data_IF_317338640072
#
_entry.id   IF_317338640072
#
_cell.length_a   1.000
_cell.length_b   1.000
_cell.length_c   1.000
_cell.angle_alpha   90.00
_cell.angle_beta   90.00
_cell.angle_gamma   90.00
#
_symmetry.space_group_name_H-M   'P 1'
#
loop_
_entity.id
_entity.type
_entity.pdbx_description
1 polymer ?
#
# COMPACT_ATOMS: atom_id res chain seq x y z
N UNK A 1 23.84 6.34 38.81
CA UNK A 1 23.19 7.45 38.08
C UNK A 1 23.75 7.04 36.26
N UNK A 2 22.78 6.39 35.68
CA UNK A 2 22.66 5.65 34.43
C UNK A 2 23.09 6.65 33.52
N UNK A 3 24.13 6.67 32.21
CA UNK A 3 24.31 7.63 30.95
C UNK A 3 22.84 7.40 30.28
N UNK A 4 21.90 7.06 30.84
CA UNK A 4 20.36 7.23 29.62
C UNK A 4 20.29 8.66 29.89
N UNK A 5 20.39 9.34 30.93
CA UNK A 5 20.38 11.26 31.67
C UNK A 5 20.40 11.84 30.11
N UNK A 6 21.17 11.82 29.07
CA UNK A 6 22.03 12.37 28.12
C UNK A 6 21.62 11.79 26.82
N UNK A 7 20.56 10.65 26.43
CA UNK A 7 20.57 10.11 25.09
C UNK A 7 19.58 11.06 24.11
N UNK A 8 19.57 11.70 23.39
CA UNK A 8 18.91 12.15 23.36
C UNK A 8 17.18 11.99 22.08
N UNK A 9 17.52 10.41 22.24
CA UNK A 9 16.32 9.17 21.57
C UNK A 9 15.46 8.46 22.35
N UNK A 10 15.51 9.10 24.51
CA UNK A 10 14.73 8.61 24.85
C UNK A 10 14.43 10.34 25.37
N UNK A 11 12.60 9.71 25.87
CA UNK A 11 12.18 10.59 26.43
C UNK A 11 11.23 10.22 27.60
N UNK A 12 11.43 10.89 28.99
CA UNK A 12 10.57 10.35 29.94
C UNK A 12 9.53 11.12 30.11
N UNK A 13 8.09 11.19 30.46
CA UNK A 13 7.46 11.74 30.53
C UNK A 13 6.60 11.50 31.50
N UNK A 14 6.03 12.14 32.91
CA UNK A 14 5.65 11.42 34.60
C UNK A 14 4.63 12.39 34.38
N UNK A 15 2.83 11.67 34.81
CA UNK A 15 1.69 12.57 34.68
C UNK A 15 1.38 12.77 36.01
N UNK A 16 0.48 13.44 36.07
CA UNK A 16 0.16 14.01 37.48
C UNK A 16 -0.39 12.67 38.16
N UNK A 17 -0.90 11.71 37.90
CA UNK A 17 -1.85 10.28 38.53
C UNK A 17 -0.15 9.58 38.73
N UNK A 18 1.13 9.72 38.61
CA UNK A 18 2.35 9.08 39.00
C UNK A 18 2.97 8.09 37.97
N UNK A 19 2.14 7.99 37.02
CA UNK A 19 2.16 6.94 35.72
C UNK A 19 3.28 7.63 34.98
N UNK A 20 4.57 6.59 34.45
CA UNK A 20 5.68 7.05 33.94
C UNK A 20 5.33 6.34 32.49
N UNK A 21 5.70 7.27 31.54
CA UNK A 21 5.94 6.80 30.18
C UNK A 21 7.10 6.95 29.53
N UNK A 22 7.98 6.31 29.06
CA UNK A 22 8.97 5.97 28.48
C UNK A 22 9.24 5.55 27.00
N UNK A 23 9.26 6.78 26.19
CA UNK A 23 9.34 6.65 24.75
C UNK A 23 10.62 6.74 24.01
N UNK A 24 11.23 5.70 23.11
CA UNK A 24 12.39 5.12 22.66
C UNK A 24 12.22 5.33 20.90
N UNK A 25 12.61 6.55 20.92
CA UNK A 25 12.41 6.93 19.88
C UNK A 25 13.72 6.08 18.57
N UNK A 26 13.16 5.58 17.29
CA UNK A 26 13.90 4.09 16.42
C UNK A 26 14.11 4.91 15.52
N UNK A 27 14.95 4.78 14.71
CA UNK A 27 15.16 5.02 13.02
C UNK A 27 15.05 3.26 12.63
N UNK A 28 14.03 3.15 11.67
CA UNK A 28 13.74 1.86 11.51
C UNK A 28 14.24 0.62 10.71
N UNK A 29 15.65 1.14 10.48
CA UNK A 29 17.11 0.07 9.90
C UNK A 29 18.08 0.41 10.63
N UNK A 30 18.09 0.77 12.16
CA UNK A 30 19.60 0.94 12.53
C UNK A 30 19.83 -0.30 13.43
N UNK A 31 21.43 -0.46 13.44
CA UNK A 31 21.41 -1.88 14.63
C UNK A 31 21.47 -0.49 15.91
N UNK A 32 21.88 0.64 16.27
CA UNK A 32 22.19 1.36 17.35
C UNK A 32 20.80 1.31 17.72
N UNK A 33 19.57 1.67 16.99
CA UNK A 33 18.27 2.17 17.45
C UNK A 33 18.32 0.34 17.92
N UNK A 34 18.20 -0.77 18.14
CA UNK A 34 17.77 -2.47 18.20
C UNK A 34 18.98 -2.31 19.68
N UNK A 35 20.43 -2.19 19.65
CA UNK A 35 20.85 -2.25 20.90
C UNK A 35 20.65 -0.89 21.77
N UNK A 36 19.97 0.07 21.48
CA UNK A 36 19.50 1.10 22.59
C UNK A 36 17.92 0.54 23.38
N UNK A 37 17.28 0.11 22.40
CA UNK A 37 15.85 -0.71 22.61
C UNK A 37 16.04 -1.83 23.89
N UNK A 38 16.88 -2.53 23.51
CA UNK A 38 17.45 -3.84 24.78
C UNK A 38 17.93 -2.92 25.84
N UNK A 39 18.75 -1.68 25.90
CA UNK A 39 19.20 -1.60 26.67
C UNK A 39 18.08 -0.96 27.98
N UNK A 40 17.52 -0.34 27.21
CA UNK A 40 16.23 0.23 27.68
C UNK A 40 15.46 0.00 28.28
N UNK A 41 15.10 -1.41 27.76
CA UNK A 41 13.96 -2.78 28.11
C UNK A 41 14.45 -3.24 29.40
N UNK A 42 16.38 -3.44 29.43
CA UNK A 42 16.51 -4.10 30.49
C UNK A 42 17.02 -3.24 31.93
N UNK A 43 16.85 -1.80 31.60
CA UNK A 43 17.52 -1.22 32.84
C UNK A 43 16.20 -0.03 33.07
N UNK A 44 15.30 0.30 32.22
CA UNK A 44 13.95 0.59 33.46
C UNK A 44 12.98 -0.54 33.55
N UNK A 45 13.24 -1.70 33.30
CA UNK A 45 12.22 -2.93 34.01
C UNK A 45 10.85 -2.02 34.00
N UNK A 46 9.68 -2.11 32.66
CA UNK A 46 8.64 -1.52 32.48
C UNK A 46 7.76 -2.49 33.01
N UNK A 47 6.43 -2.24 33.33
CA UNK A 47 5.23 -2.91 33.58
C UNK A 47 5.21 -3.72 31.91
N UNK A 48 4.70 -2.96 30.99
CA UNK A 48 4.24 -2.68 29.63
C UNK A 48 5.43 -2.44 28.67
N UNK A 49 5.72 -2.90 27.73
CA UNK A 49 6.15 -2.35 26.56
C UNK A 49 5.35 -2.33 25.52
N UNK A 50 5.05 -1.19 25.18
CA UNK A 50 4.60 -1.18 23.66
C UNK A 50 5.20 -0.62 22.48
N UNK A 51 4.53 -0.88 21.43
CA UNK A 51 5.48 -0.91 20.60
C UNK A 51 4.93 -0.69 19.15
N UNK A 52 5.00 -0.02 18.27
CA UNK A 52 4.87 0.48 17.09
C UNK A 52 4.99 -0.49 15.39
N UNK A 53 4.08 -1.34 15.89
CA UNK A 53 3.80 -2.65 15.20
C UNK A 53 2.29 -3.00 15.12
N UNK A 54 1.29 -3.20 14.02
CA UNK A 54 0.09 -4.03 14.47
C UNK A 54 -0.10 -5.53 14.07
N UNK A 55 -0.69 -6.44 14.26
CA UNK A 55 -0.48 -8.06 14.49
C UNK A 55 -0.21 -7.89 12.75
N UNK A 56 -0.51 -7.84 11.93
CA UNK A 56 -0.36 -8.24 10.72
C UNK A 56 1.44 -7.83 10.18
N UNK A 57 2.21 -7.15 10.71
CA UNK A 57 3.62 -6.68 10.57
C UNK A 57 4.08 -7.66 11.48
N UNK A 58 3.78 -7.97 12.75
CA UNK A 58 4.47 -8.82 14.06
C UNK A 58 4.26 -10.10 12.81
N UNK A 59 3.35 -10.69 12.45
CA UNK A 59 3.35 -11.72 12.16
C UNK A 59 3.72 -12.10 10.81
N UNK A 60 4.15 -11.12 10.19
CA UNK A 60 5.10 -10.87 8.92
C UNK A 60 5.94 -10.93 9.03
N UNK A 61 6.61 -10.30 10.49
CA UNK A 61 8.02 -10.27 11.16
C UNK A 61 8.72 -11.90 11.47
N UNK A 62 7.70 -12.27 12.15
CA UNK A 62 7.92 -13.93 12.55
C UNK A 62 7.61 -14.56 11.47
N UNK A 63 6.81 -14.50 10.72
CA UNK A 63 6.91 -15.76 9.21
C UNK A 63 7.08 -15.15 8.18
N UNK A 64 8.55 -14.67 7.80
CA UNK A 64 8.68 -13.91 6.52
C UNK A 64 8.07 -14.74 5.30
N UNK A 65 8.13 -16.14 5.20
CA UNK A 65 7.99 -16.97 3.53
C UNK A 65 6.27 -16.87 4.65
N UNK A 66 5.61 -16.32 5.04
CA UNK A 66 4.16 -16.58 4.96
C UNK A 66 3.28 -16.45 3.70
N UNK A 67 3.69 -15.76 2.67
CA UNK A 67 3.34 -14.92 1.46
C UNK A 67 3.56 -16.44 0.72
N UNK A 68 4.56 -17.19 0.68
CA UNK A 68 5.01 -18.08 0.04
C UNK A 68 4.09 -19.55 -0.25
N UNK A 69 2.99 -19.32 1.08
CA UNK A 69 1.83 -20.65 1.30
C UNK A 69 0.38 -19.97 0.57
N UNK A 70 -0.03 -18.44 0.14
CA UNK A 70 -1.16 -18.25 -0.22
C UNK A 70 -0.99 -18.31 -1.32
N UNK A 71 -2.46 -18.63 -1.50
CA UNK A 71 -3.09 -19.64 -2.47
C UNK A 71 -3.67 -18.24 -3.18
N UNK A 72 -2.87 -18.05 -4.53
CA UNK A 72 -3.15 -16.75 -5.34
C UNK A 72 -4.92 -17.29 -6.43
N UNK A 73 -5.25 -18.46 -6.21
CA UNK A 73 -6.38 -18.78 -6.90
C UNK A 73 -7.67 -17.61 -5.95
N UNK A 74 -7.50 -18.28 -4.70
CA UNK A 74 -8.07 -17.53 -3.32
C UNK A 74 -8.02 -16.13 -3.06
N UNK A 75 -6.98 -15.52 -3.78
CA UNK A 75 -6.91 -13.70 -3.85
C UNK A 75 -7.28 -12.87 -4.58
N UNK A 76 -7.11 -14.11 -6.06
CA UNK A 76 -8.00 -13.26 -7.21
C UNK A 76 -9.44 -13.60 -7.40
N UNK A 77 -9.66 -15.29 -6.87
CA UNK A 77 -11.75 -14.94 -6.39
C UNK A 77 -11.90 -13.91 -5.50
N UNK A 78 -11.37 -13.57 -4.40
CA UNK A 78 -11.28 -12.82 -3.53
C UNK A 78 -11.53 -11.22 -3.78
N UNK A 79 -10.75 -10.87 -5.66
CA UNK A 79 -10.77 -9.33 -5.89
C UNK A 79 -9.19 -8.90 -5.23
N UNK A 80 -8.81 -9.28 -4.66
CA UNK A 80 -7.57 -9.32 -3.28
C UNK A 80 -6.29 -9.02 -4.50
N UNK A 81 -6.25 -9.07 -5.45
CA UNK A 81 -4.76 -9.36 -6.45
C UNK A 81 -4.50 -7.62 -6.14
N UNK A 82 -4.87 -6.58 -6.20
CA UNK A 82 -4.15 -5.31 -5.72
C UNK A 82 -3.27 -5.49 -5.01
N UNK A 83 -4.15 -5.96 -3.66
CA UNK A 83 -3.54 -5.70 -2.34
C UNK A 83 -2.53 -6.27 -2.41
N UNK A 84 -2.49 -7.47 -2.93
CA UNK A 84 -1.23 -8.51 -3.44
C UNK A 84 0.12 -7.82 -4.22
N UNK A 85 -0.06 -7.19 -5.10
CA UNK A 85 0.81 -6.20 -5.90
C UNK A 85 1.59 -4.68 -4.79
N UNK A 86 0.34 -4.45 -4.06
CA UNK A 86 0.68 -3.46 -3.12
C UNK A 86 2.13 -4.35 -2.50
N UNK A 87 1.67 -5.17 -1.88
CA UNK A 87 1.80 -5.87 -0.77
C UNK A 87 3.32 -6.62 -1.19
N UNK A 88 3.38 -7.21 -2.36
CA UNK A 88 4.63 -7.29 -2.98
C UNK A 88 6.03 -6.52 -3.30
N UNK A 89 5.08 -5.26 -4.23
CA UNK A 89 5.58 -4.04 -3.77
C UNK A 89 6.53 -3.11 -2.76
N UNK A 90 5.90 -3.05 -1.71
CA UNK A 90 6.21 -2.96 -0.34
C UNK A 90 7.18 -3.92 0.30
N UNK A 91 7.02 -4.57 0.61
CA UNK A 91 7.76 -5.37 0.55
C UNK A 91 9.16 -6.02 -0.06
N UNK A 92 9.59 -5.66 -1.40
CA UNK A 92 10.57 -5.94 -1.86
C UNK A 92 11.24 -4.41 -1.72
N UNK A 93 10.39 -3.24 -1.59
CA UNK A 93 11.29 -1.60 -1.13
C UNK A 93 12.00 -2.05 -0.44
N UNK A 94 11.31 -2.62 1.08
CA UNK A 94 11.73 -2.64 2.53
C UNK A 94 12.70 -4.04 2.44
N UNK A 95 12.79 -5.29 1.41
CA UNK A 95 13.76 -5.76 1.38
C UNK A 95 15.10 -5.23 0.72
N UNK A 96 14.91 -4.15 -0.55
CA UNK A 96 15.96 -3.58 -1.13
C UNK A 96 16.72 -2.99 -0.20
N UNK A 97 15.86 -1.92 0.65
CA UNK A 97 16.00 -0.92 1.65
C UNK A 97 16.86 -1.95 3.32
N UNK A 98 16.63 -2.90 3.11
CA UNK A 98 17.33 -3.70 4.56
C UNK A 98 18.46 -4.18 3.94
N UNK A 99 19.08 -4.59 2.54
CA UNK A 99 19.93 -4.76 2.00
C UNK A 99 21.31 -4.28 2.06
N UNK A 100 21.04 -2.76 2.05
CA UNK A 100 21.67 -1.60 2.39
C UNK A 100 22.37 -1.35 3.33
N UNK A 101 21.87 -1.54 4.47
CA UNK A 101 21.82 -1.04 5.83
C UNK A 101 22.47 -2.50 7.10
N UNK A 102 22.34 -4.14 6.02
CA UNK A 102 22.29 -5.59 6.86
C UNK A 102 21.45 -5.15 8.01
N UNK A 103 20.38 -4.36 8.77
CA UNK A 103 19.15 -4.80 9.50
C UNK A 103 17.76 -4.66 8.70
N UNK A 104 16.67 -5.66 8.91
CA UNK A 104 15.70 -5.19 8.21
C UNK A 104 14.73 -4.40 8.68
N UNK A 105 14.20 -3.80 8.18
CA UNK A 105 13.03 -2.90 8.77
C UNK A 105 12.18 -3.23 9.86
N UNK A 106 11.87 -2.54 10.55
CA UNK A 106 11.25 -3.02 12.02
C UNK A 106 11.71 -4.63 12.66
N UNK A 107 13.22 -4.24 12.77
CA UNK A 107 13.84 -5.22 13.15
C UNK A 107 13.97 -4.63 14.85
N UNK A 108 14.06 -3.46 15.00
CA UNK A 108 13.91 -2.80 16.33
C UNK A 108 12.93 -3.02 16.85
N UNK A 109 12.00 -2.65 16.42
CA UNK A 109 10.22 -3.04 16.82
C UNK A 109 10.15 -4.46 17.08
N UNK A 110 10.84 -5.33 16.31
CA UNK A 110 10.65 -6.77 16.70
C UNK A 110 11.51 -7.34 17.93
N UNK A 111 12.86 -6.71 17.62
CA UNK A 111 13.82 -6.97 18.69
C UNK A 111 13.08 -6.43 20.53
N UNK A 112 12.52 -5.39 20.16
CA UNK A 112 11.47 -5.16 21.48
C UNK A 112 10.46 -5.61 22.34
N UNK A 113 9.98 -6.64 21.07
CA UNK A 113 8.71 -7.52 21.20
C UNK A 113 9.66 -8.94 22.09
N UNK A 114 10.97 -9.52 21.11
CA UNK A 114 11.80 -10.28 22.04
C UNK A 114 12.55 -10.18 23.34
N UNK A 115 13.07 -8.95 23.69
CA UNK A 115 13.35 -8.47 24.97
C UNK A 115 12.21 -9.02 26.08
N UNK A 116 11.40 -7.90 25.36
CA UNK A 116 10.62 -7.85 26.63
C UNK A 116 9.62 -9.38 27.07
N UNK A 117 9.51 -10.40 26.10
CA UNK A 117 9.41 -11.65 26.13
C UNK A 117 9.98 -12.81 27.05
N UNK A 118 11.58 -12.33 26.62
CA UNK A 118 12.58 -12.72 27.46
C UNK A 118 12.57 -12.33 29.08
N UNK A 119 11.80 -11.09 29.22
CA UNK A 119 12.16 -10.80 30.45
C UNK A 119 10.71 -10.81 31.16
N UNK A 120 10.07 -11.31 30.63
CA UNK A 120 8.57 -11.66 31.20
C UNK A 120 7.54 -10.31 30.85
N UNK A 121 7.86 -9.54 30.30
CA UNK A 121 6.93 -8.09 30.43
C UNK A 121 6.12 -7.96 29.88
N UNK A 122 4.83 -8.22 29.70
CA UNK A 122 3.67 -8.09 28.40
C UNK A 122 3.81 -7.05 27.19
N UNK A 123 3.84 -7.32 26.27
CA UNK A 123 3.27 -6.50 24.98
C UNK A 123 2.61 -6.24 24.63
N UNK A 124 2.12 -4.80 24.36
CA UNK A 124 1.17 -4.04 23.70
C UNK A 124 1.12 -3.24 22.18
N UNK A 125 0.85 -3.96 21.45
CA UNK A 125 0.91 -3.47 19.94
C UNK A 125 0.02 -2.57 19.55
N UNK A 126 0.41 -1.10 19.70
CA UNK A 126 0.01 -0.12 20.09
C UNK A 126 -0.12 0.35 18.23
N UNK A 127 -0.15 -0.05 17.25
CA UNK A 127 -0.25 0.53 16.05
C UNK A 127 -1.47 0.04 15.28
N UNK A 128 -1.77 0.70 14.31
CA UNK A 128 -3.31 0.90 13.69
C UNK A 128 -3.09 0.04 12.76
N UNK A 129 -3.81 -0.86 12.03
CA UNK A 129 -3.49 -2.03 10.94
C UNK A 129 -2.48 -1.09 9.65
N UNK A 130 -1.78 -1.15 9.15
CA UNK A 130 -1.19 -0.33 7.80
C UNK A 130 -1.85 -0.45 6.76
N UNK A 131 -2.58 -1.07 6.89
CA UNK A 131 -3.53 -1.05 5.77
C UNK A 131 -5.10 -0.37 6.05
N UNK A 132 -5.58 -0.18 6.98
CA UNK A 132 -5.96 0.97 7.25
C UNK A 132 -5.85 2.54 7.19
N UNK A 133 -4.52 2.36 7.26
CA UNK A 133 -3.90 3.64 7.38
C UNK A 133 -3.23 4.12 5.77
N UNK A 134 -3.25 3.31 5.33
CA UNK A 134 -3.13 3.48 3.90
C UNK A 134 -4.15 3.40 3.08
N UNK A 135 -4.65 2.40 3.24
CA UNK A 135 -6.76 3.10 2.61
C UNK A 135 -7.23 4.52 2.87
N UNK A 136 -6.62 4.76 4.31
CA UNK A 136 -7.51 5.76 4.63
C UNK A 136 -6.19 7.07 4.19
N UNK A 137 -5.84 6.94 4.22
CA UNK A 137 -4.87 8.07 3.55
C UNK A 137 -5.09 8.40 2.12
N UNK A 138 -5.52 7.48 1.59
CA UNK A 138 -5.73 6.93 -0.09
C UNK A 138 -7.27 7.83 0.02
N UNK A 139 -8.19 7.57 0.82
CA UNK A 139 -9.54 8.13 0.73
C UNK A 139 -9.65 9.54 0.87
N UNK A 140 -8.65 10.13 2.04
CA UNK A 140 -8.82 11.56 2.31
C UNK A 140 -7.83 12.41 1.47
N UNK A 141 -6.85 11.76 0.67
CA UNK A 141 -6.45 12.64 -0.17
C UNK A 141 -7.52 12.79 -1.24
N UNK A 142 -7.12 14.12 -2.04
CA UNK A 142 -7.67 14.26 -3.07
C UNK A 142 -7.19 13.94 -4.26
N UNK A 143 -8.36 13.60 -5.59
CA UNK A 143 -7.72 13.15 -6.75
C UNK A 143 -6.21 13.76 -7.36
N UNK A 144 -6.33 15.09 -7.40
CA UNK A 144 -5.70 15.92 -8.08
C UNK A 144 -4.01 15.88 -7.55
N UNK A 145 -4.44 15.86 -6.11
CA UNK A 145 -3.13 15.40 -5.06
C UNK A 145 -2.24 14.06 -5.27
N UNK A 146 -3.40 12.64 -5.43
CA UNK A 146 -3.17 11.68 -6.20
C UNK A 146 -2.10 11.65 -7.08
N UNK A 147 -2.69 12.08 -8.59
CA UNK A 147 -2.22 12.16 -9.49
C UNK A 147 -0.60 12.91 -9.40
N UNK A 148 -0.60 14.16 -8.74
CA UNK A 148 0.64 14.91 -8.10
C UNK A 148 1.41 13.96 -7.62
N UNK A 149 0.96 13.28 -6.70
CA UNK A 149 2.24 11.96 -5.87
C UNK A 149 2.33 10.80 -6.87
N UNK A 150 1.58 10.71 -7.70
CA UNK A 150 2.30 10.04 -8.60
C UNK A 150 3.29 10.03 -9.68
N UNK A 151 2.98 11.26 -9.84
CA UNK A 151 3.89 12.47 -10.74
C UNK A 151 5.17 12.30 -10.21
N UNK A 152 5.40 12.89 -8.83
CA UNK A 152 6.48 13.11 -8.59
C UNK A 152 7.13 12.05 -8.00
N UNK A 153 6.69 10.69 -8.15
CA UNK A 153 7.49 9.50 -7.81
C UNK A 153 7.60 9.00 -9.03
N UNK A 154 6.97 8.79 -10.13
CA UNK A 154 7.76 8.84 -11.20
C UNK A 154 8.99 9.83 -11.97
N UNK A 155 8.40 10.99 -11.68
CA UNK A 155 9.71 12.09 -11.70
C UNK A 155 10.69 11.34 -10.84
N UNK A 156 11.18 10.46 -9.85
CA UNK A 156 12.18 10.52 -9.07
C UNK A 156 12.85 9.38 -9.45
N UNK A 157 11.78 8.48 -10.61
CA UNK A 157 12.22 6.85 -10.97
C UNK A 157 13.05 7.30 -11.64
N UNK A 158 12.85 8.65 -12.34
CA UNK A 158 13.97 8.56 -13.94
C UNK A 158 14.46 9.73 -13.64
N UNK A 159 15.02 10.03 -12.11
CA UNK A 159 16.19 11.04 -11.91
C UNK A 159 17.06 9.82 -11.58
N UNK A 160 18.58 10.41 -12.63
CA UNK A 160 19.48 9.40 -12.22
C UNK A 160 20.70 10.30 -11.78
N UNK A 161 20.10 11.38 -10.52
CA UNK A 161 21.08 11.85 -9.93
C UNK A 161 22.23 10.92 -8.78
N UNK A 162 23.00 10.76 -8.83
CA UNK A 162 23.85 9.43 -7.96
C UNK A 162 23.72 10.76 -6.61
N UNK A 163 22.70 10.53 -4.94
CA UNK A 163 23.10 10.91 -4.23
C UNK A 163 24.29 10.95 -3.40
N UNK A 164 24.96 12.16 -3.42
CA UNK A 164 26.61 11.98 -3.20
C UNK A 164 26.47 11.52 -1.48
N UNK A 165 27.69 11.38 -0.90
CA UNK A 165 28.07 10.74 0.43
C UNK A 165 27.33 11.91 1.44
N UNK A 166 27.87 13.35 0.78
CA UNK A 166 27.52 14.38 1.79
C UNK A 166 26.21 15.24 1.65
N UNK A 167 25.29 14.66 0.88
CA UNK A 167 23.83 14.49 0.75
C UNK A 167 23.15 13.48 1.63
N UNK A 168 23.79 12.55 1.45
CA UNK A 168 23.08 11.31 2.28
C UNK A 168 23.20 11.18 3.55
N UNK A 169 24.38 12.11 4.95
CA UNK A 169 24.98 12.48 5.94
C UNK A 169 23.77 13.20 5.90
N UNK A 170 23.32 14.26 5.47
CA UNK A 170 22.80 15.56 5.51
C UNK A 170 21.18 14.62 5.86
N UNK A 171 20.69 14.04 5.51
CA UNK A 171 19.33 13.50 4.88
C UNK A 171 19.53 12.32 6.35
N UNK A 172 20.47 11.88 6.91
CA UNK A 172 20.51 11.02 8.00
C UNK A 172 20.18 11.86 8.93
N UNK A 173 20.47 13.06 9.52
CA UNK A 173 20.52 13.87 10.36
C UNK A 173 18.71 13.94 10.72
N UNK A 174 18.39 13.78 11.93
CA UNK A 174 16.99 14.16 12.64
C UNK A 174 16.56 15.25 12.54
N UNK A 175 16.64 16.79 12.40
CA UNK A 175 16.56 18.06 11.98
C UNK A 175 16.43 17.69 10.46
N UNK A 176 17.05 17.46 9.15
CA UNK A 176 17.03 17.22 8.33
C UNK A 176 15.82 16.36 7.46
N UNK A 177 15.69 15.53 8.49
CA UNK A 177 14.48 14.62 8.25
C UNK A 177 13.29 15.22 8.62
N UNK A 178 13.10 16.00 9.72
CA UNK A 178 12.60 16.40 9.97
C UNK A 178 11.53 17.84 9.16
N UNK A 179 12.69 18.78 9.05
CA UNK A 179 12.50 19.42 7.61
C UNK A 179 11.94 18.91 6.60
N UNK A 180 12.01 17.97 5.79
CA UNK A 180 11.77 17.18 4.85
C UNK A 180 10.42 16.73 4.98
N UNK A 181 10.14 16.46 6.58
CA UNK A 181 8.54 15.51 6.49
C UNK A 181 7.81 17.18 6.86
N UNK A 182 8.31 18.58 7.22
CA UNK A 182 7.65 19.47 7.18
C UNK A 182 7.27 19.89 5.94
N UNK A 183 8.75 20.07 4.80
CA UNK A 183 7.95 20.52 3.86
C UNK A 183 6.97 19.60 3.26
N UNK A 184 7.50 18.49 2.92
CA UNK A 184 6.41 16.95 2.77
C UNK A 184 5.42 17.44 2.84
N UNK A 185 4.59 17.67 4.67
CA UNK A 185 3.70 17.68 4.59
C UNK A 185 2.61 19.19 4.42
N UNK A 186 3.62 20.55 3.84
CA UNK A 186 3.33 21.37 3.72
C UNK A 186 2.69 21.13 1.81
N UNK A 187 3.40 20.56 1.15
CA UNK A 187 2.93 20.00 -0.06
C UNK A 187 1.34 19.54 0.26
N UNK A 188 1.67 17.98 0.85
CA UNK A 188 0.33 17.11 0.98
C UNK A 188 -0.12 16.85 2.17
N UNK A 189 -0.40 17.70 2.74
CA UNK A 189 -1.39 18.12 4.43
C UNK A 189 -2.40 17.09 4.55
N UNK A 190 -2.71 16.33 3.64
CA UNK A 190 -4.06 15.65 3.94
C UNK A 190 -3.14 13.72 4.12
N UNK A 191 -1.75 13.88 2.98
CA UNK A 191 -1.07 12.60 3.63
C UNK A 191 -0.35 12.76 4.88
N UNK A 192 0.01 13.96 5.49
CA UNK A 192 0.66 14.04 6.51
C UNK A 192 -0.54 13.60 7.57
N UNK A 193 -1.18 14.44 7.31
CA UNK A 193 -2.65 14.29 8.55
C UNK A 193 -2.83 13.39 9.09
N UNK A 194 -3.40 12.24 7.69
CA UNK A 194 -3.44 10.86 8.01
C UNK A 194 -2.15 9.70 8.77
N UNK A 195 -1.22 10.13 7.97
CA UNK A 195 0.20 9.33 8.13
C UNK A 195 1.03 9.34 9.64
N UNK A 196 0.79 10.85 10.57
CA UNK A 196 1.33 11.28 11.21
C UNK A 196 0.36 11.65 12.39
N UNK A 197 -0.36 12.62 11.78
CA UNK A 197 -0.95 13.26 13.20
C UNK A 197 -1.93 12.18 13.61
N UNK A 198 -2.73 11.94 13.14
CA UNK A 198 -3.99 10.48 13.15
C UNK A 198 -3.39 9.29 13.90
N UNK A 199 -2.39 9.28 13.14
CA UNK A 199 -1.45 7.78 13.37
C UNK A 199 -1.01 7.74 15.08
N UNK A 200 -0.46 9.23 15.39
CA UNK A 200 0.01 10.01 16.63
C UNK A 200 -0.90 9.37 17.58
N UNK A 201 -2.39 10.12 17.27
CA UNK A 201 -3.46 10.02 18.18
C UNK A 201 -3.69 8.88 18.82
N UNK A 202 -3.63 7.67 17.51
CA UNK A 202 -3.94 6.63 18.09
C UNK A 202 -2.72 5.72 18.95
N UNK A 203 -1.32 5.95 18.59
CA UNK A 203 -0.15 5.35 19.13
C UNK A 203 -0.66 5.82 20.93
N UNK A 204 -0.93 7.32 20.81
CA UNK A 204 -0.69 7.90 22.16
C UNK A 204 -1.65 7.09 23.00
N UNK A 205 -2.95 6.85 22.28
CA UNK A 205 -4.19 6.45 22.99
C UNK A 205 -3.89 5.10 23.60
N UNK A 206 -3.18 4.12 22.87
CA UNK A 206 -2.65 2.76 22.94
C UNK A 206 -1.99 2.83 23.92
N UNK A 207 -0.73 3.84 24.10
CA UNK A 207 0.33 3.87 25.24
C UNK A 207 -0.17 4.98 26.58
N UNK A 208 -1.13 5.71 26.40
CA UNK A 208 -1.70 5.91 27.41
C UNK A 208 -2.45 4.74 28.48
N UNK A 209 -3.27 3.94 27.17
CA UNK A 209 -3.85 3.36 28.21
C UNK A 209 -3.54 1.91 28.34
N UNK A 210 -1.82 1.41 28.00
CA UNK A 210 -1.44 0.33 28.64
C UNK A 210 -1.30 0.27 30.09
N UNK A 211 -1.60 -1.30 30.00
CA UNK A 211 -1.43 -1.24 31.79
C UNK A 211 -0.16 -1.26 32.15
N UNK A 212 -0.30 -0.54 33.66
CA UNK A 212 0.96 -0.67 34.40
C UNK A 212 1.13 0.80 34.71
N UNK A 213 1.90 0.87 35.40
CA UNK A 213 2.10 2.46 36.17
C UNK A 213 4.23 3.14 35.59
N UNK A 214 4.49 1.89 34.83
CA UNK A 214 5.59 2.08 33.90
C UNK A 214 5.43 1.78 32.96
N UNK A 215 5.20 2.37 31.75
CA UNK A 215 5.30 2.30 30.20
C UNK A 215 6.20 2.30 29.70
N UNK A 216 6.89 2.03 28.77
CA UNK A 216 7.92 1.88 27.74
C UNK A 216 7.02 1.72 26.13
N UNK A 217 7.66 2.85 25.51
CA UNK A 217 7.32 2.62 24.11
C UNK A 217 8.16 2.90 23.31
N UNK A 218 8.56 1.59 22.18
CA UNK A 218 9.25 1.43 21.14
C UNK A 218 8.40 2.48 19.73
N UNK A 219 8.79 3.53 19.60
CA UNK A 219 8.11 3.86 18.06
C UNK A 219 8.89 4.60 17.05
N UNK A 220 8.99 5.28 16.07
CA UNK A 220 9.91 6.20 15.00
C UNK A 220 9.61 7.03 15.46
N UNK A 221 10.85 7.40 15.14
CA UNK A 221 11.48 8.83 15.71
C UNK A 221 10.49 10.08 15.04
N UNK A 222 10.17 9.67 14.44
CA UNK A 222 9.12 11.31 13.04
C UNK A 222 7.59 11.39 14.01
N UNK A 223 7.28 9.84 15.32
CA UNK A 223 6.09 9.96 16.04
C UNK A 223 6.54 10.67 17.27
N UNK A 224 7.92 10.62 17.88
CA UNK A 224 7.43 11.30 19.00
C UNK A 224 7.55 12.47 19.55
N UNK A 225 7.58 13.49 18.93
CA UNK A 225 7.48 14.67 19.43
C UNK A 225 5.95 14.82 19.34
N UNK A 226 5.07 14.05 18.43
CA UNK A 226 3.73 13.99 18.32
C UNK A 226 3.16 13.70 19.46
N UNK A 227 3.41 12.62 19.95
CA UNK A 227 2.96 11.45 20.90
C UNK A 227 3.23 12.23 22.24
N UNK A 228 4.99 12.53 22.44
CA UNK A 228 5.08 13.48 23.47
C UNK A 228 4.60 14.63 24.23
N UNK A 229 3.74 15.52 22.87
CA UNK A 229 2.56 16.85 22.92
C UNK A 229 1.36 16.18 23.69
N UNK A 230 0.83 14.51 22.75
CA UNK A 230 -0.38 14.61 23.44
C UNK A 230 -0.82 13.67 24.73
N UNK A 231 0.66 13.02 25.18
CA UNK A 231 0.85 12.88 26.47
C UNK A 231 0.89 13.77 27.48
N UNK A 232 1.66 14.58 27.45
CA UNK A 232 2.13 15.92 28.67
C UNK A 232 0.80 16.46 28.35
N UNK A 233 0.08 16.85 27.48
CA UNK A 233 -1.54 17.92 26.97
C UNK A 233 -2.30 17.24 27.91
N UNK A 234 -2.42 15.93 28.07
CA UNK A 234 -3.49 14.70 28.60
C UNK A 234 -4.58 15.16 27.37
N UNK A 235 -4.36 15.50 26.55
CA UNK A 235 -5.65 16.15 25.39
C UNK A 235 -6.68 14.88 25.38
N UNK A 236 -7.94 15.31 25.02
CA UNK A 236 -8.80 14.79 24.68
C UNK A 236 -8.64 14.11 22.73
N UNK A 237 -8.48 12.57 22.88
CA UNK A 237 -8.66 11.66 21.39
C UNK A 237 -9.85 11.27 20.92
N UNK A 238 -9.74 11.39 20.00
CA UNK A 238 -11.21 10.42 18.52
C UNK A 238 -10.88 9.16 19.22
N UNK A 239 -12.21 8.79 19.05
CA UNK A 239 -11.58 7.34 19.82
C UNK A 239 -10.98 6.64 18.49
N UNK A 240 -10.65 5.39 18.88
CA UNK A 240 -9.71 4.51 17.75
C UNK A 240 -10.45 4.26 16.99
N UNK A 241 -12.04 3.64 17.22
CA UNK A 241 -12.71 3.50 15.91
C UNK A 241 -13.01 4.62 14.42
N UNK A 242 -12.61 5.75 15.21
CA UNK A 242 -13.06 7.04 14.21
C UNK A 242 -11.53 7.14 13.43
N UNK A 243 -10.38 6.91 14.09
CA UNK A 243 -9.23 7.00 13.48
C UNK A 243 -9.16 5.85 12.46
N UNK A 244 -9.92 4.24 12.75
CA UNK A 244 -9.92 3.23 11.94
C UNK A 244 -10.78 3.17 10.66
N UNK A 245 -11.65 4.18 10.78
CA UNK A 245 -13.09 4.44 9.50
C UNK A 245 -12.46 5.09 8.46
N UNK A 246 -13.31 3.87 7.23
CA UNK A 246 -12.30 4.50 6.04
C UNK A 246 -13.90 4.92 5.31
N UNK A 247 -13.78 6.16 4.81
CA UNK A 247 -15.33 6.62 4.09
C UNK A 247 -14.97 6.10 2.85
N UNK A 248 -16.38 5.63 2.65
CA UNK A 248 -16.96 4.68 1.15
C UNK A 248 -16.70 5.56 -0.22
N UNK A 249 -15.78 5.05 -0.76
CA UNK A 249 -15.61 5.79 -1.96
C UNK A 249 -17.12 6.62 -2.81
N UNK A 250 -17.09 7.99 -3.14
CA UNK A 250 -18.27 8.48 -3.46
C UNK A 250 -19.24 7.41 -4.91
N UNK A 251 -19.78 7.50 -4.73
CA UNK A 251 -21.12 6.28 -5.68
C UNK A 251 -21.26 7.17 -6.66
N UNK A 252 -20.95 8.73 -6.96
CA UNK A 252 -20.71 9.65 -8.14
C UNK A 252 -20.26 8.68 -9.41
N UNK A 253 -18.57 7.90 -9.37
CA UNK A 253 -18.21 7.32 -9.99
C UNK A 253 -18.93 5.83 -10.54
N UNK A 254 -19.60 5.11 -9.78
CA UNK A 254 -20.30 4.08 -9.68
C UNK A 254 -21.24 4.78 -10.86
N UNK A 255 -22.63 5.98 -10.59
CA UNK A 255 -23.24 6.18 -11.02
C UNK A 255 -22.85 7.02 -12.13
N UNK A 256 -22.13 7.38 -12.81
CA UNK A 256 -21.30 7.80 -13.95
C UNK A 256 -20.93 6.52 -15.35
N UNK A 257 -20.29 5.54 -14.19
CA UNK A 257 -20.38 4.64 -15.23
C UNK A 257 -21.39 3.51 -15.38
N UNK A 258 -22.45 3.69 -14.96
CA UNK A 258 -23.85 3.06 -15.34
C UNK A 258 -24.38 4.25 -16.33
N UNK A 259 -24.45 5.21 -16.38
CA UNK A 259 -24.61 6.53 -17.06
C UNK A 259 -24.01 6.28 -18.51
N UNK A 260 -22.57 6.29 -18.49
CA UNK A 260 -22.12 5.74 -20.00
C UNK A 260 -22.61 4.72 -20.37
N UNK A 261 -22.67 3.70 -19.90
CA UNK A 261 -22.79 1.99 -19.87
C UNK A 261 -24.13 2.30 -20.37
N UNK A 262 -25.55 3.11 -20.23
CA UNK A 262 -26.87 2.98 -20.48
C UNK A 262 -26.85 3.72 -21.95
N UNK A 263 -25.56 5.22 -22.01
CA UNK A 263 -25.78 5.85 -22.61
C UNK A 263 -25.26 5.14 -24.37
N UNK A 264 -24.09 4.49 -24.13
CA UNK A 264 -23.40 3.18 -25.38
C UNK A 264 -24.75 2.30 -25.90
N UNK A 265 -25.53 1.84 -24.93
CA UNK A 265 -26.63 0.90 -25.32
C UNK A 265 -27.95 1.25 -26.30
N UNK A 266 -28.19 2.60 -25.63
CA UNK A 266 -29.34 3.27 -25.97
C UNK A 266 -28.68 3.83 -27.23
N UNK A 267 -27.71 5.01 -27.30
CA UNK A 267 -27.18 5.06 -28.73
C UNK A 267 -27.18 4.18 -29.51
N UNK A 268 -26.99 3.07 -29.76
CA UNK A 268 -26.73 1.74 -30.91
C UNK A 268 -28.13 1.33 -31.14
N UNK A 269 -29.02 1.29 -29.75
CA UNK A 269 -30.50 0.81 -30.10
C UNK A 269 -30.95 1.88 -31.05
N UNK A 270 -30.75 3.54 -30.67
CA UNK A 270 -31.29 4.75 -31.43
C UNK A 270 -30.63 4.63 -32.70
N UNK A 271 -29.49 4.43 -33.22
CA UNK A 271 -29.32 4.11 -34.86
C UNK A 271 -29.94 2.75 -35.27
N UNK A 272 -29.98 1.83 -34.88
CA UNK A 272 -30.44 0.95 -34.91
C UNK A 272 -32.27 1.19 -35.22
N UNK A 273 -32.78 2.58 -34.84
CA UNK A 273 -34.48 2.56 -35.36
C UNK A 273 -34.70 3.61 -36.15
N UNK A 274 -33.07 4.56 -36.33
CA UNK A 274 -33.27 4.97 -37.47
C UNK A 274 -32.29 5.04 -38.52
N UNK A 275 -31.18 4.11 -39.02
CA UNK A 275 -30.71 3.87 -40.04
C UNK A 275 -30.61 1.95 -40.23
N UNK A 276 -31.33 1.56 -39.33
CA UNK A 276 -31.59 -0.13 -39.39
C UNK A 276 -30.63 -0.72 -39.12
N UNK A 277 -31.55 -2.14 -38.59
CA UNK A 277 -30.38 -3.50 -37.92
C UNK A 277 -29.24 -3.41 -38.38
N UNK A 278 -29.21 -2.94 -39.92
CA UNK A 278 -27.54 -3.38 -40.48
C UNK A 278 -26.55 -2.64 -39.70
N UNK A 279 -26.25 -1.45 -39.67
CA UNK A 279 -25.71 -0.11 -38.93
C UNK A 279 -25.93 -0.37 -37.64
N UNK A 280 -26.61 -0.55 -36.69
CA UNK A 280 -26.36 -1.14 -35.16
C UNK A 280 -25.82 -2.64 -35.05
N UNK A 281 -26.10 -3.09 -35.72
CA UNK A 281 -24.98 -4.53 -36.16
C UNK A 281 -23.74 -4.27 -36.35
N UNK A 282 -23.48 -3.63 -37.44
CA UNK A 282 -21.73 -2.90 -37.14
C UNK A 282 -21.03 -2.06 -36.39
N UNK A 283 -22.15 -1.57 -36.06
CA UNK A 283 -21.40 -0.32 -34.67
C UNK A 283 -21.11 -2.29 -33.50
N UNK A 284 -22.07 -2.79 -33.52
CA UNK A 284 -22.07 -3.45 -32.22
C UNK A 284 -20.95 -4.73 -32.47
N UNK A 285 -20.41 -5.17 -33.93
CA UNK A 285 -19.55 -5.89 -34.05
C UNK A 285 -17.96 -5.30 -33.49
N UNK A 286 -17.85 -3.61 -34.09
CA UNK A 286 -17.00 -2.63 -34.08
C UNK A 286 -16.45 -2.41 -32.83
N UNK A 287 -18.13 -2.60 -31.75
CA UNK A 287 -17.41 -2.54 -30.22
C UNK A 287 -16.25 -3.97 -29.88
N UNK A 288 -17.06 -5.02 -30.24
CA UNK A 288 -16.70 -6.20 -30.16
C UNK A 288 -15.06 -6.45 -30.49
N UNK A 289 -14.93 -6.02 -31.84
CA UNK A 289 -13.59 -6.26 -32.35
C UNK A 289 -12.25 -5.06 -31.60
N UNK A 290 -12.75 -4.09 -31.77
CA UNK A 290 -11.81 -3.08 -31.26
C UNK A 290 -11.91 -3.26 -29.68
N UNK A 291 -12.67 -3.27 -28.99
CA UNK A 291 -12.30 -4.01 -27.11
C UNK A 291 -12.07 -5.41 -27.08
N UNK A 292 -12.68 -6.31 -27.92
CA UNK A 292 -12.06 -7.28 -27.72
C UNK A 292 -10.70 -7.77 -28.27
N UNK A 293 -10.25 -7.62 -29.19
CA UNK A 293 -9.35 -7.29 -29.92
C UNK A 293 -8.26 -6.85 -29.14
N UNK A 294 -8.23 -5.18 -28.89
CA UNK A 294 -7.41 -4.87 -27.94
C UNK A 294 -6.99 -5.57 -26.95
N UNK A 295 -8.14 -6.08 -25.87
CA UNK A 295 -7.68 -6.52 -24.72
C UNK A 295 -6.83 -8.02 -24.99
N UNK A 296 -7.07 -8.75 -26.19
CA UNK A 296 -6.62 -9.75 -26.61
C UNK A 296 -4.66 -9.53 -26.94
N UNK A 297 -4.74 -8.04 -27.77
CA UNK A 297 -3.59 -7.78 -28.10
C UNK A 297 -2.81 -7.41 -26.72
N UNK A 298 -3.05 -6.88 -25.67
CA UNK A 298 -2.82 -6.63 -24.54
C UNK A 298 -2.38 -7.91 -23.47
N UNK A 299 -3.04 -8.72 -23.77
CA UNK A 299 -2.82 -10.45 -23.15
C UNK A 299 -2.00 -11.37 -23.91
N UNK A 300 -1.39 -10.99 -25.47
CA UNK A 300 -0.44 -11.17 -26.15
C UNK A 300 0.72 -11.11 -25.59
N UNK A 301 1.00 -9.27 -25.22
CA UNK A 301 1.65 -8.61 -25.20
C UNK A 301 2.14 -9.27 -23.66
N UNK A 302 1.05 -9.67 -22.57
CA UNK A 302 1.39 -9.84 -21.28
C UNK A 302 2.16 -11.43 -21.50
N UNK A 303 2.24 -11.92 -22.77
CA UNK A 303 2.82 -13.42 -22.56
C UNK A 303 1.63 -14.28 -21.78
N UNK A 304 0.64 -14.04 -22.22
CA UNK A 304 -0.70 -14.83 -21.47
C UNK A 304 -0.81 -16.62 -22.18
N UNK A 305 -1.54 -17.22 -21.60
CA UNK A 305 -1.87 -18.57 -21.97
C UNK A 305 -2.90 -18.38 -23.10
N UNK A 306 -2.92 -19.30 -24.13
CA UNK A 306 -3.76 -19.17 -25.48
C UNK A 306 -5.14 -18.86 -25.29
N UNK A 307 -5.63 -19.71 -23.86
CA UNK A 307 -6.99 -19.54 -22.90
C UNK A 307 -7.39 -18.56 -22.53
N UNK A 308 -6.56 -17.79 -21.77
CA UNK A 308 -6.15 -16.12 -21.30
C UNK A 308 -6.42 -15.35 -22.35
N UNK A 309 -5.75 -15.60 -23.31
CA UNK A 309 -5.94 -14.53 -25.02
C UNK A 309 -7.52 -14.83 -25.60
N UNK A 310 -7.87 -15.72 -25.34
CA UNK A 310 -9.27 -15.80 -25.83
C UNK A 310 -10.38 -15.41 -24.78
N UNK A 311 -10.41 -15.58 -23.38
CA UNK A 311 -11.03 -14.64 -22.48
C UNK A 311 -10.36 -13.29 -22.68
N UNK A 312 -9.75 -13.03 -22.67
CA UNK A 312 -9.35 -11.23 -23.38
C UNK A 312 -10.32 -10.92 -24.36
N UNK A 313 -10.43 -11.69 -25.00
CA UNK A 313 -11.30 -11.13 -26.12
C UNK A 313 -12.54 -11.32 -26.12
N UNK A 314 -13.18 -12.34 -25.64
CA UNK A 314 -14.73 -12.56 -25.30
C UNK A 314 -14.80 -11.50 -24.01
N UNK A 315 -14.32 -11.45 -22.89
CA UNK A 315 -14.63 -11.21 -21.75
C UNK A 315 -14.52 -9.38 -22.08
N UNK A 316 -13.72 -8.61 -22.90
CA UNK A 316 -13.44 -7.40 -23.05
C UNK A 316 -15.19 -6.41 -23.44
N UNK A 317 -15.86 -7.01 -24.51
CA UNK A 317 -16.82 -6.16 -25.14
C UNK A 317 -17.69 -6.17 -23.56
N UNK A 318 -18.19 -7.18 -22.77
CA UNK A 318 -19.00 -7.00 -21.75
C UNK A 318 -18.14 -6.40 -20.59
N UNK A 319 -17.58 -6.43 -20.18
CA UNK A 319 -16.58 -6.17 -18.91
C UNK A 319 -16.48 -4.54 -19.44
N UNK A 320 -16.52 -4.36 -20.53
CA UNK A 320 -16.36 -2.86 -21.33
C UNK A 320 -17.29 -2.28 -20.50
N UNK A 321 -18.65 -2.70 -20.56
CA UNK A 321 -20.12 -2.31 -20.27
C UNK A 321 -20.32 -2.29 -18.91
N UNK A 322 -19.51 -2.04 -17.94
CA UNK A 322 -19.40 -2.29 -16.21
C UNK A 322 -18.44 -1.74 -15.99
N UNK A 323 -18.71 -0.83 -14.99
CA UNK A 323 -17.91 0.18 -14.26
C UNK A 323 -16.92 -0.79 -13.10
N UNK A 324 -17.51 -1.66 -12.87
CA UNK A 324 -17.16 -2.72 -11.85
C UNK A 324 -16.50 -3.86 -11.47
N UNK A 325 -15.82 -4.40 -12.88
CA UNK A 325 -15.04 -5.44 -13.18
C UNK A 325 -14.38 -5.08 -14.52
N UNK A 326 -12.97 -5.07 -14.57
CA UNK A 326 -12.24 -5.02 -16.03
C UNK A 326 -11.72 -6.12 -16.63
N UNK A 327 -11.66 -6.50 -17.93
CA UNK A 327 -11.21 -7.76 -18.65
C UNK A 327 -9.66 -8.29 -17.73
N UNK A 328 -8.94 -7.41 -17.13
CA UNK A 328 -7.67 -7.99 -16.87
C UNK A 328 -8.18 -8.67 -15.29
N UNK A 329 -8.97 -8.63 -14.63
CA UNK A 329 -9.54 -9.62 -13.86
C UNK A 329 -9.49 -11.40 -14.53
N UNK A 330 -10.20 -11.22 -15.30
CA UNK A 330 -10.51 -12.55 -15.55
C UNK A 330 -9.35 -13.23 -16.68
N UNK A 331 -8.63 -12.42 -17.30
CA UNK A 331 -7.31 -13.20 -17.91
C UNK A 331 -6.55 -13.43 -16.77
N UNK A 332 -5.93 -12.81 -15.80
CA UNK A 332 -5.45 -12.88 -14.63
C UNK A 332 -5.89 -14.24 -13.68
N UNK A 333 -7.25 -14.74 -13.71
CA UNK A 333 -7.70 -15.75 -13.21
C UNK A 333 -7.49 -17.16 -14.18
N UNK A 334 -7.74 -16.48 -15.49
CA UNK A 334 -7.68 -18.18 -16.26
C UNK A 334 -6.18 -18.72 -16.64
N UNK A 335 -4.97 -17.01 -16.33
CA UNK A 335 -3.63 -17.54 -16.43
C UNK A 335 -2.90 -18.07 -15.10
N UNK A 336 -3.67 -17.82 -13.86
CA UNK A 336 -3.34 -18.29 -12.82
C UNK A 336 -3.69 -19.94 -12.83
N UNK A 337 -5.11 -20.29 -13.49
CA UNK A 337 -5.92 -21.89 -13.59
C UNK A 337 -5.08 -22.62 -14.74
N UNK A 338 -4.86 -21.84 -15.55
CA UNK A 338 -3.61 -22.69 -16.50
C UNK A 338 -2.23 -22.86 -16.56
N UNK A 339 -1.42 -22.02 -16.22
CA UNK A 339 0.04 -21.97 -15.95
C UNK A 339 0.20 -21.07 -14.34
N UNK A 340 -0.20 -21.85 -13.32
CA UNK A 340 0.11 -21.75 -11.58
C UNK A 340 1.39 -21.61 -11.20
N UNK A 341 2.01 -20.01 -10.54
CA UNK A 341 3.03 -19.93 -10.03
C UNK A 341 3.79 -20.99 -9.09
N UNK A 342 5.25 -21.42 -9.20
CA UNK A 342 5.60 -22.08 -8.56
C UNK A 342 6.25 -21.44 -7.60
N UNK A 343 6.31 -22.04 -6.09
CA UNK A 343 6.81 -21.53 -4.78
C UNK A 343 8.17 -20.51 -4.83
N UNK A 344 9.01 -21.33 -5.63
CA UNK A 344 10.45 -20.29 -5.69
C UNK A 344 10.38 -19.13 -6.42
N UNK A 345 9.51 -18.77 -7.80
CA UNK A 345 8.78 -17.54 -8.22
C UNK A 345 8.56 -16.41 -7.29
N UNK A 346 8.05 -17.34 -6.26
CA UNK A 346 7.62 -16.16 -5.07
C UNK A 346 8.80 -15.29 -4.50
N UNK A 347 9.65 -16.44 -4.10
CA UNK A 347 11.25 -16.21 -3.48
C UNK A 347 11.53 -14.82 -4.36
N UNK A 348 11.84 -14.88 -5.50
CA UNK A 348 12.08 -13.98 -6.66
C UNK A 348 12.01 -12.94 -7.12
N UNK A 349 10.34 -12.50 -6.61
CA UNK A 349 9.03 -11.90 -7.09
C UNK A 349 9.67 -10.30 -6.65
N UNK A 350 10.02 -10.73 -5.28
CA UNK A 350 10.79 -8.97 -4.87
C UNK A 350 11.88 -8.10 -5.30
N UNK A 351 13.04 -9.30 -6.52
CA UNK A 351 13.92 -8.97 -6.75
C UNK A 351 13.78 -8.89 -8.48
N UNK A 352 12.65 -9.64 -8.83
CA UNK A 352 12.39 -8.93 -10.03
C UNK A 352 11.42 -8.31 -10.75
N UNK A 353 10.76 -7.57 -9.72
CA UNK A 353 9.83 -6.89 -9.83
C UNK A 353 10.38 -5.56 -10.52
N UNK A 354 11.98 -5.24 -10.22
CA UNK A 354 12.89 -4.58 -10.64
C UNK A 354 13.40 -4.31 -12.03
N UNK A 355 12.84 -5.07 -12.63
CA UNK A 355 13.75 -5.91 -14.30
C UNK A 355 12.91 -6.00 -14.73
N UNK A 356 12.70 -5.16 -15.88
CA UNK A 356 11.22 -5.27 -16.59
C UNK A 356 11.17 -6.44 -16.96
N UNK A 357 12.83 -6.63 -17.91
CA UNK A 357 12.79 -8.48 -18.53
C UNK A 357 12.64 -9.26 -17.72
N UNK A 358 12.43 -9.26 -16.33
CA UNK A 358 12.48 -10.61 -15.77
C UNK A 358 10.93 -10.80 -16.03
N UNK A 359 9.95 -9.93 -15.84
CA UNK A 359 8.36 -9.66 -15.59
C UNK A 359 7.20 -10.64 -16.34
N UNK A 360 8.43 -10.89 -18.10
CA UNK A 360 8.23 -12.04 -18.81
C UNK A 360 8.60 -13.64 -18.46
N UNK A 361 9.68 -13.66 -17.39
CA UNK A 361 10.31 -14.80 -17.01
C UNK A 361 9.59 -15.37 -15.74
N UNK A 362 9.39 -14.29 -15.02
CA UNK A 362 8.38 -15.01 -13.25
C UNK A 362 6.92 -15.31 -13.49
N UNK A 363 6.26 -16.21 -13.57
CA UNK A 363 4.88 -16.72 -13.41
C UNK A 363 4.06 -15.65 -12.58
N UNK A 364 4.68 -15.03 -11.58
CA UNK A 364 3.76 -14.45 -10.83
C UNK A 364 4.03 -12.67 -11.37
N UNK A 365 4.83 -12.59 -11.86
CA UNK A 365 5.14 -11.00 -12.02
C UNK A 365 3.72 -11.38 -13.72
N UNK A 366 3.92 -12.13 -14.37
CA UNK A 366 3.76 -12.59 -15.38
C UNK A 366 1.87 -12.57 -15.58
N UNK A 367 1.49 -13.15 -14.13
CA UNK A 367 -0.19 -13.14 -13.84
C UNK A 367 -0.31 -11.29 -13.66
N UNK A 368 0.85 -10.39 -12.96
CA UNK A 368 0.01 -9.47 -12.90
C UNK A 368 0.20 -8.65 -14.07
N UNK A 369 1.31 -8.86 -14.77
CA UNK A 369 0.80 -8.23 -16.26
C UNK A 369 0.12 -8.84 -17.10
N UNK A 370 -0.95 -9.73 -17.59
CA UNK A 370 -1.96 -10.77 -17.88
C UNK A 370 -3.57 -9.57 -16.99
N UNK A 371 -2.93 -8.92 -15.51
CA UNK A 371 -3.89 -8.40 -15.02
C UNK A 371 -3.88 -6.73 -15.96
N UNK A 372 -2.86 -6.59 -15.72
CA UNK A 372 -2.79 -4.71 -16.09
C UNK A 372 -2.80 -5.05 -18.01
N UNK A 373 -2.23 -4.85 -18.87
CA UNK A 373 -1.83 -5.03 -19.62
C UNK A 373 -3.16 -5.32 -20.90
N UNK A 374 -4.05 -6.24 -20.51
CA UNK A 374 -5.29 -6.27 -21.26
C UNK A 374 -6.22 -4.90 -21.24
N UNK A 375 -6.25 -3.88 -19.88
CA UNK A 375 -6.86 -3.06 -19.64
C UNK A 375 -6.80 -1.70 -20.99
N UNK A 376 -5.26 -1.81 -20.65
CA UNK A 376 -4.78 -0.51 -21.80
C UNK A 376 -5.30 -0.44 -23.06
N UNK A 377 -5.21 -1.66 -23.70
CA UNK A 377 -6.07 -1.27 -25.32
C UNK A 377 -7.02 -1.36 -25.44
N UNK A 378 -7.98 -2.04 -24.68
CA UNK A 378 -9.37 -2.03 -24.43
C UNK A 378 -10.02 -0.77 -24.28
N UNK A 379 -9.31 0.07 -23.51
CA UNK A 379 -10.02 1.65 -22.90
C UNK A 379 -9.62 2.09 -24.66
N UNK A 380 -8.50 1.89 -25.26
CA UNK A 380 -8.47 2.78 -26.26
C UNK A 380 -9.74 2.21 -27.69
N UNK A 381 -9.88 1.33 -27.66
CA UNK A 381 -10.82 0.57 -28.15
C UNK A 381 -11.68 0.82 -28.05
N UNK A 382 -12.30 0.83 -26.98
CA UNK A 382 -13.85 1.98 -26.18
C UNK A 382 -14.01 3.24 -26.73
N UNK A 383 -12.47 4.12 -26.72
CA UNK A 383 -12.69 5.41 -27.70
C UNK A 383 -13.23 5.48 -28.95
N UNK A 384 -12.09 4.53 -29.61
CA UNK A 384 -12.49 4.29 -30.90
C UNK A 384 -13.86 4.11 -31.91
N UNK A 385 -14.14 3.00 -30.86
CA UNK A 385 -15.77 2.19 -30.80
C UNK A 385 -17.08 3.16 -30.40
N UNK A 386 -17.09 4.16 -29.35
CA UNK A 386 -17.24 5.50 -29.25
C UNK A 386 -17.32 6.46 -30.38
N UNK A 387 -16.70 7.06 -31.21
CA UNK A 387 -16.26 8.10 -32.03
C UNK A 387 -17.17 7.34 -33.32
N UNK A 388 -16.53 5.97 -33.18
CA UNK A 388 -17.38 5.11 -34.61
C UNK A 388 -19.38 5.32 -34.71
N UNK A 389 -19.73 4.97 -33.30
CA UNK A 389 -20.98 5.18 -32.53
C UNK A 389 -21.44 6.92 -32.90
N UNK A 390 -20.78 7.82 -32.34
CA UNK A 390 -20.80 9.53 -32.86
C UNK A 390 -21.03 9.63 -33.79
N UNK A 391 -20.43 9.02 -34.99
CA UNK A 391 -20.11 8.98 -36.79
C UNK A 391 -22.00 8.66 -36.75
N UNK A 392 -21.91 7.73 -36.32
CA UNK A 392 -23.16 7.48 -37.48
C UNK A 392 -24.79 7.87 -36.68
N UNK A 393 -24.62 8.97 -35.87
CA UNK A 393 -25.89 9.95 -35.09
C UNK A 393 -25.28 10.57 -36.69
#
# INVERSE_FOLDING_TARGET
>A
MSEICENTDIHRITRADGKEFILVGTAHISQESKDLVAKAISEVHPDTVCVELDEGRLKSLEDPDRWKKTDLRKIIREHQLGTLIANLVLGSYQKRMGLQTGVRPGAELYGAILNAREANIPTLLADRDIKVTLRRTWSCTPWYRKFSLIASLFASLFDKTEVSEEELRKIKSQDSLSTMMQEFGKTFPEVKTVLIDERDQYLASRIRNAPGNRVLAVVGAGHITGIRKIIEEDSSLPSEESLCEIKPPSSLFKIIGWTITAAIILSVVFVGFQSGLEKAGELTLNWFLFTGGGAMLGAIVAGAHPLAMLTALVMAPFTGLTPLIGVGFFVALVQVYMRPPRVSEFETVSVDIWKVSRWWRNRVTRVILCFLLPGFPAIIGKIIALVGIYKAF
#
